data_IF_478400682504
#
_entry.id   IF_478400682504
#
_cell.length_a   1.000
_cell.length_b   1.000
_cell.length_c   1.000
_cell.angle_alpha   90.00
_cell.angle_beta   90.00
_cell.angle_gamma   90.00
#
_symmetry.space_group_name_H-M   'P 1'
#
loop_
_entity.id
_entity.type
_entity.pdbx_description
1 polymer ?
#
# COMPACT_ATOMS: atom_id res chain seq x y z
N UNK A 1 0.03 11.76 1.64
CA UNK A 1 0.18 10.51 2.48
C UNK A 1 -0.73 9.79 1.87
N UNK A 2 -1.62 9.75 1.54
CA UNK A 2 -3.02 9.17 0.49
C UNK A 2 -2.47 8.70 -0.59
N UNK A 3 -1.93 9.63 -1.51
CA UNK A 3 -1.41 8.86 -3.19
C UNK A 3 -0.38 7.92 -2.54
N UNK A 4 0.65 7.87 -1.56
CA UNK A 4 1.45 6.71 -1.41
C UNK A 4 0.95 5.29 -0.63
N UNK A 5 -0.38 5.01 -0.15
CA UNK A 5 -0.79 4.56 0.31
C UNK A 5 -1.74 3.58 -1.02
N UNK A 6 -2.59 4.58 -1.97
CA UNK A 6 -2.80 4.01 -3.20
C UNK A 6 -1.52 3.33 -3.86
N UNK A 7 -0.49 3.74 -4.09
CA UNK A 7 0.67 2.60 -4.58
C UNK A 7 1.31 1.73 -4.03
N UNK A 8 1.09 1.65 -3.10
CA UNK A 8 0.98 0.10 -1.82
C UNK A 8 -0.02 -0.56 -2.07
N UNK A 9 -1.20 -0.44 -1.91
CA UNK A 9 -1.57 -1.15 -2.21
C UNK A 9 -2.24 -1.64 -3.97
N UNK A 10 -1.61 -0.79 -4.84
CA UNK A 10 -1.25 -1.17 -6.57
C UNK A 10 -0.31 -2.72 -5.54
N UNK A 11 0.78 -2.40 -5.18
CA UNK A 11 1.71 -3.47 -5.14
C UNK A 11 0.60 -4.23 -4.50
N UNK A 12 0.53 -4.45 -3.69
CA UNK A 12 -0.01 -5.60 -2.73
C UNK A 12 -1.32 -5.95 -3.02
N UNK A 13 -2.49 -5.59 -3.89
CA UNK A 13 -3.37 -5.85 -4.59
C UNK A 13 -3.90 -5.73 -5.90
N UNK A 14 -3.32 -5.18 -6.56
CA UNK A 14 -3.08 -4.76 -8.27
C UNK A 14 -3.35 -6.28 -9.37
N UNK A 15 -2.91 -6.97 -8.43
CA UNK A 15 -2.77 -8.54 -9.26
C UNK A 15 -4.64 -9.28 -9.28
N UNK A 16 -5.35 -8.62 -8.25
CA UNK A 16 -6.57 -9.13 -8.16
C UNK A 16 -7.45 -8.44 -8.67
N UNK A 17 -6.87 -7.07 -9.52
CA UNK A 17 -7.66 -6.73 -9.97
C UNK A 17 -8.09 -6.93 -11.37
N UNK A 18 -9.26 -6.84 -12.13
CA UNK A 18 -9.30 -6.97 -13.98
C UNK A 18 -8.21 -6.22 -14.73
N UNK A 19 -7.92 -6.68 -15.45
CA UNK A 19 -6.80 -5.93 -16.45
C UNK A 19 -7.08 -4.68 -16.72
N UNK A 20 -7.95 -4.28 -17.02
CA UNK A 20 -8.38 -3.03 -17.22
C UNK A 20 -8.63 -2.09 -16.13
N UNK A 21 -8.97 -2.84 -14.85
CA UNK A 21 -9.23 -2.12 -13.71
C UNK A 21 -7.59 -1.70 -13.22
N UNK A 22 -6.12 -2.73 -13.25
CA UNK A 22 -4.97 -2.26 -12.97
C UNK A 22 -4.14 -0.97 -14.42
N UNK A 23 -4.92 -1.34 -15.32
CA UNK A 23 -4.11 -0.60 -16.25
C UNK A 23 -4.69 0.95 -16.15
N UNK A 24 -6.05 0.90 -15.70
CA UNK A 24 -6.96 2.26 -15.62
C UNK A 24 -6.06 3.02 -14.18
N UNK A 25 -6.19 2.48 -13.16
CA UNK A 25 -5.93 2.80 -11.81
C UNK A 25 -4.29 3.13 -12.34
N UNK A 26 -2.81 2.32 -12.74
CA UNK A 26 -1.51 2.55 -12.93
C UNK A 26 -1.71 3.82 -13.38
N UNK A 27 -2.29 4.03 -14.79
CA UNK A 27 -2.28 5.30 -14.92
C UNK A 27 -2.43 6.80 -14.38
N UNK A 28 -3.41 6.43 -13.47
CA UNK A 28 -3.16 7.91 -12.40
C UNK A 28 -2.98 7.50 -11.30
N UNK A 29 -2.63 6.72 -11.15
CA UNK A 29 -1.94 6.76 -9.37
C UNK A 29 -0.23 6.21 -9.82
N UNK A 30 0.24 5.64 -10.83
CA UNK A 30 2.03 5.35 -10.83
C UNK A 30 2.47 5.93 -11.63
N UNK A 31 1.63 6.64 -13.23
CA UNK A 31 1.60 7.77 -14.32
C UNK A 31 1.78 8.90 -14.15
N UNK A 32 0.91 9.25 -12.91
CA UNK A 32 0.00 10.67 -13.25
C UNK A 32 -0.55 11.06 -14.35
N UNK A 33 -1.13 10.27 -15.05
CA UNK A 33 -2.09 10.83 -15.76
C UNK A 33 -3.27 10.98 -15.15
N UNK A 34 -3.88 12.65 -16.06
CA UNK A 34 -5.34 13.31 -15.69
C UNK A 34 -6.18 12.03 -15.84
N UNK A 35 -7.59 12.40 -15.47
CA UNK A 35 -8.86 11.63 -16.23
C UNK A 35 -8.80 12.11 -17.63
N UNK A 36 -8.48 13.02 -17.84
CA UNK A 36 -8.64 13.84 -19.50
C UNK A 36 -8.27 12.89 -20.54
N UNK A 37 -6.92 12.66 -20.02
CA UNK A 37 -5.83 12.40 -20.78
C UNK A 37 -6.01 10.64 -20.64
N UNK A 38 -6.35 9.98 -19.88
CA UNK A 38 -6.85 8.62 -19.69
C UNK A 38 -8.44 8.49 -20.66
N UNK A 39 -9.18 9.62 -20.57
CA UNK A 39 -10.30 9.47 -21.20
C UNK A 39 -10.40 9.49 -22.79
N UNK A 40 -9.26 10.29 -23.45
CA UNK A 40 -8.77 10.03 -24.98
C UNK A 40 -7.91 9.31 -24.97
N UNK A 41 -7.23 8.89 -24.18
CA UNK A 41 -6.52 7.22 -24.60
C UNK A 41 -7.36 6.14 -24.62
N UNK A 42 -8.80 5.89 -23.86
CA UNK A 42 -9.01 4.87 -23.81
C UNK A 42 -11.07 5.04 -24.59
N UNK A 43 -10.83 5.84 -25.22
CA UNK A 43 -11.72 6.67 -25.86
C UNK A 43 -13.01 6.48 -24.94
N UNK A 44 -13.35 7.16 -23.80
CA UNK A 44 -14.11 7.05 -22.73
C UNK A 44 -14.64 8.22 -22.25
N UNK A 45 -15.88 8.71 -21.52
CA UNK A 45 -16.03 9.83 -21.50
C UNK A 45 -14.80 10.17 -19.55
N UNK A 46 -14.50 11.24 -19.61
CA UNK A 46 -14.12 11.85 -18.03
C UNK A 46 -15.01 11.06 -17.13
N UNK A 47 -16.37 11.49 -17.28
CA UNK A 47 -16.99 10.91 -15.95
C UNK A 47 -17.03 9.35 -15.68
N UNK A 48 -17.07 8.82 -16.80
CA UNK A 48 -16.59 7.16 -16.80
C UNK A 48 -15.18 6.73 -16.56
N UNK A 49 -13.81 7.20 -16.87
CA UNK A 49 -12.99 7.55 -16.22
C UNK A 49 -12.88 7.46 -14.54
N UNK A 50 -13.30 8.82 -13.96
CA UNK A 50 -13.97 8.87 -12.89
C UNK A 50 -14.33 8.08 -12.18
N UNK A 51 -15.80 7.41 -12.34
CA UNK A 51 -16.25 6.37 -11.70
C UNK A 51 -15.37 5.22 -11.65
N UNK A 52 -15.00 4.41 -12.77
CA UNK A 52 -13.94 3.60 -13.05
C UNK A 52 -12.74 3.61 -11.82
N UNK A 53 -11.95 4.75 -12.08
CA UNK A 53 -11.28 5.01 -10.86
C UNK A 53 -11.62 4.95 -9.51
N UNK A 54 -12.75 4.74 -9.40
CA UNK A 54 -13.12 5.23 -8.13
C UNK A 54 -13.75 3.56 -7.44
N UNK A 55 -14.30 3.52 -8.12
CA UNK A 55 -14.69 1.39 -8.25
C UNK A 55 -13.12 0.35 -8.21
N UNK A 56 -12.14 1.42 -8.65
CA UNK A 56 -10.73 0.51 -8.41
C UNK A 56 -10.42 0.86 -7.15
N UNK A 57 -10.58 2.01 -6.90
CA UNK A 57 -10.06 2.19 -5.28
C UNK A 57 -10.59 1.89 -4.29
N UNK A 58 -11.83 2.05 -4.59
CA UNK A 58 -12.81 1.14 -2.94
C UNK A 58 -12.64 -0.40 -3.29
N UNK A 59 -12.15 -0.79 -4.31
CA UNK A 59 -11.85 -2.41 -4.37
C UNK A 59 -10.36 -2.52 -3.65
N UNK A 60 -9.23 -1.88 -3.55
CA UNK A 60 -8.03 -2.21 -3.17
C UNK A 60 -8.51 -1.75 -1.73
N UNK A 61 -9.41 -0.60 -0.94
CA UNK A 61 -9.59 -0.70 0.12
C UNK A 61 -10.59 -1.82 0.56
N UNK A 62 -11.47 -2.56 -0.02
CA UNK A 62 -11.98 -3.61 0.22
C UNK A 62 -10.56 -5.06 0.87
N UNK A 63 -10.01 -5.19 0.11
CA UNK A 63 -8.67 -6.34 -0.07
C UNK A 63 -8.01 -5.39 1.40
N UNK A 64 -7.55 -4.29 1.49
CA UNK A 64 -6.96 -4.14 2.86
C UNK A 64 -7.80 -3.94 4.02
N UNK A 65 -8.90 -3.84 3.85
CA UNK A 65 -10.07 -3.89 5.22
C UNK A 65 -9.77 -5.48 5.70
N UNK A 66 -10.00 -6.34 4.71
CA UNK A 66 -9.92 -8.28 4.62
C UNK A 66 -8.77 -8.69 4.96
N UNK A 67 -7.31 -7.74 4.63
CA UNK A 67 -6.42 -9.19 4.41
C UNK A 67 -5.47 -8.16 5.04
N UNK A 68 -5.14 -6.89 5.61
CA UNK A 68 -4.83 -5.34 6.67
C UNK A 68 -3.13 -6.08 6.09
N UNK A 69 -2.73 -6.32 4.90
CA UNK A 69 -1.40 -6.45 4.55
C UNK A 69 -0.51 -5.36 4.92
N UNK A 70 -1.21 -3.89 4.02
CA UNK A 70 -0.47 -2.46 4.04
C UNK A 70 -0.09 -2.30 5.66
N UNK A 71 -1.00 -2.48 6.71
CA UNK A 71 -1.54 -2.48 7.95
C UNK A 71 -0.28 -3.06 8.63
N UNK A 72 0.08 -4.47 8.34
CA UNK A 72 1.12 -5.26 9.04
C UNK A 72 2.01 -4.63 8.37
N UNK A 73 2.50 -4.22 7.36
CA UNK A 73 3.53 -4.18 6.49
C UNK A 73 4.41 -2.89 7.45
N UNK A 74 3.68 -1.62 7.71
CA UNK A 74 4.05 -0.67 8.64
C UNK A 74 4.30 -0.81 10.14
N UNK A 75 3.60 -2.07 10.55
CA UNK A 75 3.60 -2.44 11.96
C UNK A 75 4.84 -3.24 11.74
N UNK A 76 5.39 -4.01 11.14
CA UNK A 76 6.65 -4.33 10.70
C UNK A 76 7.99 -3.23 10.77
N UNK A 77 7.59 -2.28 10.17
CA UNK A 77 8.49 -1.13 9.97
C UNK A 77 8.93 -0.62 11.27
N UNK A 78 7.86 -0.35 11.75
CA UNK A 78 8.03 0.47 13.39
C UNK A 78 8.48 -0.52 14.33
N UNK A 79 8.63 -1.81 14.41
CA UNK A 79 9.16 -2.89 14.92
C UNK A 79 10.46 -2.80 14.72
N UNK A 80 11.07 -2.45 13.08
CA UNK A 80 12.36 -2.41 12.92
C UNK A 80 13.25 -1.43 13.31
N UNK A 81 12.27 -0.39 12.79
CA UNK A 81 12.67 1.05 13.70
C UNK A 81 13.18 0.89 14.88
N UNK A 82 12.24 0.90 15.56
CA UNK A 82 12.60 0.28 17.41
C UNK A 82 13.51 -0.35 17.39
N UNK A 83 14.10 -1.44 16.87
CA UNK A 83 14.89 -2.29 17.16
C UNK A 83 16.12 -1.37 16.96
N UNK A 84 16.07 -1.04 16.25
CA UNK A 84 17.21 0.16 15.38
C UNK A 84 17.60 1.17 16.17
N UNK A 85 16.66 2.00 16.84
CA UNK A 85 17.11 2.93 18.22
C UNK A 85 17.41 2.21 19.26
N UNK A 86 17.09 1.13 19.51
CA UNK A 86 17.74 0.38 21.05
C UNK A 86 18.92 0.00 20.55
N UNK A 87 19.31 -0.76 19.44
CA UNK A 87 20.54 -1.35 19.33
C UNK A 87 22.00 0.00 19.21
N UNK A 88 21.40 1.11 18.68
CA UNK A 88 22.25 2.17 18.85
C UNK A 88 22.41 3.03 20.20
N UNK A 89 21.66 2.41 21.38
CA UNK A 89 21.60 3.64 22.35
C UNK A 89 22.52 2.40 23.30
N UNK A 90 22.36 2.37 24.98
CA UNK A 90 23.18 1.85 25.69
C UNK A 90 22.96 0.41 26.07
N UNK A 91 24.47 -0.78 26.40
CA UNK A 91 23.98 -1.65 25.87
C UNK A 91 23.40 -2.91 27.01
N UNK A 92 23.31 -2.40 28.19
CA UNK A 92 23.01 -3.35 29.44
C UNK A 92 21.62 -3.66 29.61
N UNK A 93 20.87 -3.20 28.83
CA UNK A 93 19.19 -3.54 28.62
C UNK A 93 18.62 -4.31 27.34
N UNK A 94 19.59 -4.56 26.31
CA UNK A 94 18.97 -4.72 24.54
C UNK A 94 18.52 -6.09 25.05
N UNK A 95 18.46 -7.30 25.63
CA UNK A 95 18.02 -8.41 24.63
C UNK A 95 17.09 -8.84 25.04
N UNK A 96 16.19 -8.55 26.28
CA UNK A 96 14.56 -8.99 26.12
C UNK A 96 13.81 -7.94 25.30
N UNK A 97 14.00 -6.85 25.27
CA UNK A 97 13.10 -6.40 24.48
C UNK A 97 13.12 -6.60 22.93
N UNK A 98 14.45 -6.45 22.33
CA UNK A 98 14.77 -6.45 21.24
C UNK A 98 14.38 -7.93 20.67
N UNK A 99 14.57 -9.51 21.50
CA UNK A 99 14.24 -10.67 21.45
C UNK A 99 12.75 -10.76 21.18
N UNK A 100 11.66 -10.37 22.40
CA UNK A 100 10.57 -9.80 21.89
C UNK A 100 9.79 -9.54 20.36
N UNK A 101 10.30 -8.17 20.32
CA UNK A 101 10.03 -7.55 19.17
C UNK A 101 10.40 -8.30 18.21
N UNK A 102 11.42 -9.04 17.81
CA UNK A 102 12.02 -10.28 16.58
C UNK A 102 11.17 -11.54 16.72
N UNK A 103 10.68 -11.63 18.11
CA UNK A 103 9.97 -12.88 17.93
C UNK A 103 8.73 -12.38 17.34
N UNK A 104 7.93 -11.56 17.70
CA UNK A 104 6.96 -11.09 17.44
C UNK A 104 7.16 -10.44 15.91
N UNK A 105 7.99 -10.56 15.18
CA UNK A 105 8.14 -10.33 13.76
C UNK A 105 8.32 -11.24 12.90
N UNK A 106 8.73 -12.48 13.29
CA UNK A 106 8.59 -14.03 12.79
C UNK A 106 7.43 -14.72 12.70
N UNK A 107 6.33 -14.31 14.02
CA UNK A 107 5.37 -14.90 14.23
C UNK A 107 4.03 -14.79 12.99
N UNK A 108 4.55 -13.41 12.27
CA UNK A 108 3.52 -12.45 11.65
C UNK A 108 3.09 -13.09 9.93
#
# INVERSE_FOLDING_TARGET
>A
MEQMRQIYYMDLYGSLLTKHQQELLRMVVMEDYSLGEIAQELDITRQGVHDAVQRGLNKLQWYEDHLSLYKKHLMKQQKISRIKEILEGDREHLSSEVFDLLSELLDA
#
